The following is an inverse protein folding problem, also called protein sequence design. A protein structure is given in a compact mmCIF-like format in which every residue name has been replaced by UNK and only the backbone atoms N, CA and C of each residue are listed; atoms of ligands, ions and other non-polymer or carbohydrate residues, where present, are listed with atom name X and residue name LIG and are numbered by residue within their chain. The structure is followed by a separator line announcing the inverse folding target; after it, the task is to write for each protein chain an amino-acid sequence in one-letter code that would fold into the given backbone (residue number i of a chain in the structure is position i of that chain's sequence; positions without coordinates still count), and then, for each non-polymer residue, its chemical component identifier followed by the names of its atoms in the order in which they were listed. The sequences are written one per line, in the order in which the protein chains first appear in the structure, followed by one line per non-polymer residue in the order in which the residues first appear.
data_IF_980383565921
#
_entry.id   IF_980383565921
#
_cell.length_a   1.000
_cell.length_b   1.000
_cell.length_c   1.000
_cell.angle_alpha   90.00
_cell.angle_beta   90.00
_cell.angle_gamma   90.00
#
_symmetry.space_group_name_H-M   'P 1'
#
loop_
_entity.id
_entity.type
_entity.pdbx_description
1 polymer ?
#
# COMPACT_ATOMS: atom_id res chain seq x y z
N UNK A 1 29.32 11.16 -7.85
CA UNK A 1 27.97 10.77 -7.87
C UNK A 1 26.82 12.05 -7.42
N UNK A 2 26.33 12.30 -8.60
CA UNK A 2 25.12 13.41 -8.04
C UNK A 2 24.13 13.36 -7.19
N UNK A 3 23.79 13.37 -6.01
CA UNK A 3 22.49 13.58 -5.39
C UNK A 3 21.60 14.71 -5.83
N UNK A 4 20.37 13.88 -6.73
CA UNK A 4 19.52 15.00 -6.91
C UNK A 4 18.15 14.73 -6.46
N UNK A 5 17.74 15.56 -5.62
CA UNK A 5 16.25 15.62 -4.48
C UNK A 5 15.18 15.82 -5.69
N UNK A 6 14.54 14.91 -6.09
CA UNK A 6 13.10 15.21 -7.10
C UNK A 6 11.99 14.81 -5.96
N UNK A 7 11.03 16.20 -6.19
CA UNK A 7 10.06 16.13 -4.74
C UNK A 7 8.68 16.09 -5.87
N UNK A 8 8.75 16.04 -7.23
CA UNK A 8 7.60 16.68 -7.95
C UNK A 8 6.65 15.17 -7.89
N UNK A 9 7.32 14.04 -7.66
CA UNK A 9 5.52 13.06 -7.36
C UNK A 9 6.70 11.69 -6.59
N UNK A 10 5.65 10.64 -5.91
CA UNK A 10 6.34 9.89 -5.62
C UNK A 10 6.65 8.46 -6.51
N UNK A 11 5.51 8.81 -7.91
CA UNK A 11 6.21 7.85 -8.55
C UNK A 11 7.65 7.49 -9.35
N UNK A 12 8.59 8.86 -9.06
CA UNK A 12 9.61 8.82 -9.65
C UNK A 12 10.65 8.25 -8.23
N UNK A 13 10.37 7.76 -7.13
CA UNK A 13 10.95 7.20 -6.35
C UNK A 13 11.63 5.55 -6.34
N UNK A 14 12.32 5.38 -6.07
CA UNK A 14 12.47 3.94 -6.45
C UNK A 14 12.46 2.79 -4.82
N UNK A 15 12.22 1.91 -4.78
CA UNK A 15 12.31 0.98 -3.82
C UNK A 15 14.09 0.72 -3.11
N UNK A 16 14.16 0.64 -2.16
CA UNK A 16 15.17 0.49 -1.32
C UNK A 16 15.70 -0.62 -1.56
N UNK A 17 17.23 -1.42 -1.15
CA UNK A 17 17.65 -2.97 -1.49
C UNK A 17 16.56 -3.27 -0.13
N UNK A 18 16.30 -2.51 1.17
CA UNK A 18 15.32 -3.72 1.96
C UNK A 18 13.87 -4.12 1.35
N UNK A 19 13.26 -2.40 0.59
CA UNK A 19 11.76 -3.09 0.17
C UNK A 19 11.92 -4.86 -0.85
N UNK A 20 13.12 -4.26 -1.30
CA UNK A 20 13.45 -5.20 -3.20
C UNK A 20 13.91 -6.93 -1.95
N UNK A 21 14.34 -6.49 -1.13
CA UNK A 21 14.54 -8.31 -0.27
C UNK A 21 12.95 -8.20 0.62
N UNK A 22 12.50 -7.53 0.88
CA UNK A 22 10.98 -7.57 1.43
C UNK A 22 9.88 -8.10 0.46
N UNK A 23 10.17 -7.39 -0.91
CA UNK A 23 9.33 -8.32 -2.13
C UNK A 23 9.73 -9.76 -2.55
N UNK A 24 11.02 -9.86 -2.52
CA UNK A 24 11.36 -10.98 -3.21
C UNK A 24 11.31 -12.48 -1.95
N UNK A 25 11.17 -12.25 -0.57
CA UNK A 25 10.60 -12.97 0.37
C UNK A 25 9.16 -12.97 0.52
N UNK A 26 8.56 -12.20 0.35
CA UNK A 26 7.41 -11.84 1.11
C UNK A 26 6.38 -12.84 0.29
N UNK A 27 5.28 -13.28 1.62
CA UNK A 27 4.16 -14.63 1.11
C UNK A 27 3.21 -14.09 1.04
N UNK A 28 3.01 -14.84 -0.53
CA UNK A 28 1.27 -14.06 -1.25
C UNK A 28 0.18 -15.32 -1.44
N UNK A 29 -0.44 -14.60 -1.37
CA UNK A 29 -1.67 -15.70 -2.04
C UNK A 29 -2.63 -14.81 -2.95
N UNK A 30 -4.24 -15.50 -2.56
CA UNK A 30 -4.61 -14.82 -3.48
C UNK A 30 -5.65 -13.44 -3.16
N UNK A 31 -5.45 -12.60 -3.30
CA UNK A 31 -6.14 -11.41 -2.49
C UNK A 31 -7.56 -11.33 -2.89
N UNK A 32 -8.18 -11.96 -3.96
CA UNK A 32 -9.86 -11.53 -4.06
C UNK A 32 -10.64 -12.42 -3.03
N UNK A 33 -9.76 -14.01 -2.26
CA UNK A 33 -10.46 -14.44 -1.24
C UNK A 33 -9.97 -14.22 0.39
N UNK A 34 -9.23 -13.17 0.12
CA UNK A 34 -8.43 -12.17 1.62
C UNK A 34 -7.13 -13.23 1.89
N UNK A 35 -6.57 -14.43 0.75
CA UNK A 35 -5.82 -15.24 1.12
C UNK A 35 -4.43 -14.78 1.23
N UNK A 36 -3.88 -13.23 1.20
CA UNK A 36 -2.78 -13.08 0.85
C UNK A 36 -2.06 -12.08 2.12
N UNK A 37 -1.44 -13.28 2.89
CA UNK A 37 -1.05 -12.72 4.04
C UNK A 37 -0.13 -11.68 4.25
N UNK A 38 0.73 -10.97 3.24
CA UNK A 38 1.33 -10.06 3.11
C UNK A 38 0.97 -8.56 2.82
N UNK A 39 -0.74 -8.48 2.05
CA UNK A 39 -1.65 -7.85 1.83
C UNK A 39 -2.15 -7.79 3.20
N UNK A 40 -2.69 -8.40 3.96
CA UNK A 40 -3.33 -8.52 5.61
C UNK A 40 -2.76 -8.16 6.90
N UNK A 41 -1.35 -8.39 6.17
CA UNK A 41 -0.68 -7.84 7.54
C UNK A 41 -0.59 -6.61 7.40
N UNK A 42 0.03 -5.93 5.91
CA UNK A 42 -0.43 -4.08 5.35
C UNK A 42 -0.74 -3.88 5.76
N UNK A 43 -2.91 -3.78 6.04
CA UNK A 43 -3.64 -3.46 6.17
C UNK A 43 -3.82 -3.55 7.84
N UNK A 44 -3.27 -4.46 8.53
CA UNK A 44 -3.33 -4.48 9.94
C UNK A 44 -3.05 -3.18 10.45
N UNK A 45 -1.76 -3.09 10.04
CA UNK A 45 -0.33 -2.57 10.33
C UNK A 45 -0.70 -1.07 10.49
N UNK A 46 -1.26 -0.65 9.10
CA UNK A 46 -1.89 0.79 8.61
C UNK A 46 -2.69 1.17 9.70
N UNK A 47 -4.22 0.05 9.75
CA UNK A 47 -5.49 0.25 10.86
C UNK A 47 -4.43 0.85 12.27
N UNK A 48 -3.75 0.21 13.51
CA UNK A 48 -3.17 0.31 14.16
C UNK A 48 -2.16 1.81 14.31
N UNK A 49 -1.33 1.72 12.96
CA UNK A 49 -0.91 3.42 12.81
C UNK A 49 -1.40 4.49 13.11
N UNK A 50 -2.84 4.55 12.87
CA UNK A 50 -3.69 4.99 12.67
C UNK A 50 -4.68 5.45 13.77
N UNK A 51 -5.27 4.52 14.60
CA UNK A 51 -5.52 3.83 15.11
C UNK A 51 -7.48 3.08 14.93
N UNK A 52 -7.33 3.13 14.23
CA UNK A 52 -8.79 2.21 13.30
C UNK A 52 -8.87 0.81 13.05
N UNK A 53 -10.24 0.85 12.85
CA UNK A 53 -10.28 -0.54 13.08
C UNK A 53 -10.22 -1.40 12.20
N UNK A 54 -10.00 -0.71 10.64
CA UNK A 54 -9.44 -1.64 9.81
C UNK A 54 -8.92 -0.39 8.55
N UNK A 55 -8.21 -1.43 7.70
CA UNK A 55 -7.73 -0.67 6.45
C UNK A 55 -8.14 -1.53 5.45
N UNK A 56 -7.96 -0.51 4.08
CA UNK A 56 -7.91 -1.37 3.00
C UNK A 56 -6.98 -1.01 1.90
N UNK A 57 -6.49 -1.66 1.43
CA UNK A 57 -5.29 -1.43 0.60
C UNK A 57 -5.71 -1.65 -1.32
N UNK A 58 -5.51 -0.47 -1.47
CA UNK A 58 -5.69 -0.42 -2.87
C UNK A 58 -4.40 -0.33 -4.16
N UNK A 59 -4.99 -0.85 -4.99
CA UNK A 59 -3.46 -0.87 -5.98
C UNK A 59 -3.37 0.38 -6.85
N UNK A 60 -4.02 1.67 -6.86
CA UNK A 60 -4.18 2.59 -7.65
C UNK A 60 -4.74 3.73 -6.45
N UNK A 61 -4.20 5.11 -6.58
CA UNK A 61 -5.22 6.44 -5.81
C UNK A 61 -6.34 6.64 -6.80
N UNK A 62 -6.41 6.33 -7.72
CA UNK A 62 -7.72 6.57 -8.63
C UNK A 62 -8.98 6.20 -7.69
N UNK A 63 -8.21 4.09 -7.43
CA UNK A 63 -9.33 3.46 -6.65
C UNK A 63 -9.32 4.07 -5.25
N UNK A 64 -8.90 4.21 -4.27
CA UNK A 64 -8.81 4.92 -3.19
C UNK A 64 -9.75 6.17 -3.25
N UNK A 65 -9.48 6.98 -3.86
CA UNK A 65 -10.25 8.05 -4.12
C UNK A 65 -12.20 7.50 -4.41
N UNK A 66 -12.19 6.90 -5.52
CA UNK A 66 -13.76 6.43 -5.97
C UNK A 66 -14.44 5.81 -4.55
N UNK A 67 -13.26 4.64 -3.85
CA UNK A 67 -13.90 4.06 -2.83
C UNK A 67 -14.14 5.66 -1.93
N UNK A 68 -13.49 6.09 -1.78
CA UNK A 68 -13.92 7.26 0.06
C UNK A 68 -15.31 7.96 -1.02
N UNK A 69 -15.10 8.47 -2.13
CA UNK A 69 -16.23 9.00 -2.37
C UNK A 69 -18.09 7.96 -2.49
N UNK A 70 -17.84 6.43 -2.92
CA UNK A 70 -18.60 5.72 -2.78
C UNK A 70 -19.51 5.37 -1.13
N UNK A 71 -18.16 5.50 -0.61
CA UNK A 71 -18.52 5.15 0.88
C UNK A 71 -19.15 6.69 1.77
N UNK A 72 -18.57 7.34 1.18
CA UNK A 72 -19.69 9.05 1.84
C UNK A 72 -20.82 9.67 1.18
N UNK A 73 -20.85 9.08 0.24
CA UNK A 73 -21.93 9.32 -0.49
C UNK A 73 -23.60 8.36 -0.54
N UNK A 74 -24.58 8.68 -0.82
CA UNK A 74 -25.57 7.80 -0.85
C UNK A 74 -26.11 7.53 -2.05
#
# INVERSE_FOLDING_TARGET
MKHIIDLRSDTVTKPTRGMLDAMLNARVGDDVFGDDPTVNALQEKVAAMFGKEVALYCPSGTMTNQIAMKVHTS
#
